data_IF_333030610782
#
_entry.id   IF_333030610782
#
_cell.length_a   1.000
_cell.length_b   1.000
_cell.length_c   1.000
_cell.angle_alpha   90.00
_cell.angle_beta   90.00
_cell.angle_gamma   90.00
#
_symmetry.space_group_name_H-M   'P 1'
#
loop_
_entity.id
_entity.type
_entity.pdbx_description
1 polymer ?
#
# COMPACT_ATOMS: atom_id res chain seq x y z
N UNK A 1 -14.69 3.97 17.83
CA UNK A 1 -14.63 4.38 16.28
C UNK A 1 -12.86 4.74 15.96
N UNK A 2 -12.24 5.85 16.86
CA UNK A 2 -11.13 5.86 16.82
C UNK A 2 -10.11 5.15 16.68
N UNK A 3 -10.24 3.90 17.78
CA UNK A 3 -9.59 3.26 18.02
C UNK A 3 -9.34 2.05 17.55
N UNK A 4 -9.77 1.54 16.41
CA UNK A 4 -10.85 0.81 15.08
C UNK A 4 -9.07 0.90 14.26
N UNK A 5 -9.42 2.35 13.67
CA UNK A 5 -8.39 3.11 12.70
C UNK A 5 -6.76 2.85 13.14
N UNK A 6 -7.10 3.23 14.44
CA UNK A 6 -5.46 2.77 15.51
C UNK A 6 -5.00 1.99 15.50
N UNK A 7 -6.06 0.44 15.55
CA UNK A 7 -4.93 -0.77 16.11
C UNK A 7 -4.77 -1.44 14.52
N UNK A 8 -6.01 -0.89 13.74
CA UNK A 8 -5.51 -1.38 12.18
C UNK A 8 -4.60 -0.68 11.40
N UNK A 9 -3.91 0.08 11.98
CA UNK A 9 -2.58 0.97 11.49
C UNK A 9 -1.52 0.45 12.03
N UNK A 10 -1.60 0.07 13.08
CA UNK A 10 -0.47 -0.74 13.85
C UNK A 10 0.06 -2.17 13.52
N UNK A 11 -1.35 -3.11 13.17
CA UNK A 11 -0.79 -4.30 12.43
C UNK A 11 -1.53 -4.77 10.96
N UNK A 12 -1.34 -3.24 10.66
CA UNK A 12 -1.31 -3.73 9.13
C UNK A 12 -0.32 -2.77 8.44
N UNK A 13 0.46 -3.24 6.52
CA UNK A 13 1.16 -2.26 5.60
C UNK A 13 0.50 -1.84 4.83
N UNK A 14 0.74 -0.58 4.67
CA UNK A 14 0.37 -0.38 3.37
C UNK A 14 1.46 -0.63 1.88
N UNK A 15 0.42 -2.23 1.00
CA UNK A 15 1.50 -2.83 0.67
C UNK A 15 0.43 -2.91 -1.26
N UNK A 16 1.03 -3.34 -2.00
CA UNK A 16 0.68 -3.62 -3.11
C UNK A 16 1.07 -5.32 -3.64
N UNK A 17 2.02 -5.72 -2.81
CA UNK A 17 2.35 -7.09 -3.08
C UNK A 17 1.50 -7.95 -3.31
N UNK A 18 0.07 -8.08 -2.08
CA UNK A 18 -0.82 -9.26 -1.44
C UNK A 18 -1.72 -8.83 -2.98
N UNK A 19 -2.03 -7.30 -3.70
CA UNK A 19 -2.82 -7.33 -4.47
C UNK A 19 -1.68 -7.92 -5.87
N UNK A 20 -0.74 -7.75 -6.16
CA UNK A 20 0.08 -8.13 -6.86
C UNK A 20 0.01 -9.72 -7.43
N UNK A 21 0.30 -10.30 -5.98
CA UNK A 21 0.27 -12.13 -6.04
C UNK A 21 -1.71 -12.52 -6.57
N UNK A 22 -2.10 -11.91 -6.23
CA UNK A 22 -3.53 -11.88 -6.57
C UNK A 22 -4.06 -11.79 -8.03
N UNK A 23 -3.16 -10.65 -8.84
CA UNK A 23 -3.34 -10.51 -9.89
C UNK A 23 -2.57 -11.85 -10.79
N UNK A 24 -1.13 -12.17 -10.46
CA UNK A 24 -0.68 -12.90 -10.85
C UNK A 24 -1.23 -14.23 -10.85
N UNK A 25 -1.65 -14.87 -9.44
CA UNK A 25 -2.52 -15.81 -9.61
C UNK A 25 -3.54 -16.23 -10.62
N UNK A 26 -4.58 -15.49 -10.41
CA UNK A 26 -5.81 -14.73 -11.13
C UNK A 26 -5.44 -14.60 -12.48
N UNK A 27 -4.28 -14.46 -12.89
CA UNK A 27 -3.69 -14.58 -14.50
C UNK A 27 -3.66 -15.76 -14.99
N UNK A 28 -2.90 -16.51 -14.07
CA UNK A 28 -2.12 -17.66 -14.12
C UNK A 28 -0.13 -17.44 -14.73
N UNK A 29 -0.07 -16.41 -14.23
CA UNK A 29 1.17 -15.67 -14.96
C UNK A 29 2.31 -16.30 -13.44
N UNK A 30 3.36 -17.21 -14.18
CA UNK A 30 4.61 -17.32 -13.05
C UNK A 30 4.73 -16.05 -13.01
N UNK A 31 5.65 -16.14 -11.44
CA UNK A 31 6.28 -15.07 -11.11
C UNK A 31 7.81 -15.03 -11.84
N UNK A 32 8.35 -16.03 -12.04
CA UNK A 32 9.44 -16.15 -12.86
C UNK A 32 9.67 -15.33 -14.14
N UNK A 33 7.97 -15.39 -15.11
CA UNK A 33 8.04 -15.09 -16.15
C UNK A 33 7.84 -13.85 -16.16
N UNK A 34 7.37 -13.62 -14.84
CA UNK A 34 6.72 -12.05 -14.84
C UNK A 34 7.73 -11.14 -14.39
N UNK A 35 8.78 -11.75 -13.97
CA UNK A 35 9.67 -10.64 -13.41
C UNK A 35 11.23 -10.31 -14.53
N UNK A 36 11.14 -11.46 -15.56
CA UNK A 36 11.98 -11.89 -16.54
C UNK A 36 11.59 -10.75 -17.74
N UNK A 37 10.35 -10.17 -17.50
CA UNK A 37 9.15 -8.91 -18.43
C UNK A 37 8.83 -10.01 -19.38
N UNK A 38 8.79 -11.64 -19.32
CA UNK A 38 8.55 -11.94 -21.24
C UNK A 38 7.10 -12.11 -20.86
N UNK A 39 6.46 -11.97 -19.64
CA UNK A 39 4.73 -11.70 -19.70
C UNK A 39 4.55 -10.07 -18.60
N UNK A 40 3.42 -10.19 -19.49
CA UNK A 40 2.77 -9.01 -18.84
C UNK A 40 1.60 -8.86 -18.17
N UNK A 41 1.23 -8.11 -17.18
CA UNK A 41 -0.36 -8.20 -16.82
C UNK A 41 -1.46 -7.38 -17.96
N UNK A 42 -2.21 -8.09 -18.30
CA UNK A 42 -3.28 -7.66 -18.98
C UNK A 42 -4.09 -7.42 -18.31
N UNK A 43 -4.32 -5.72 -17.95
CA UNK A 43 -5.72 -4.95 -17.71
C UNK A 43 -7.37 -5.75 -17.84
N UNK A 44 -7.36 -5.71 -19.18
CA UNK A 44 -8.51 -6.09 -19.80
C UNK A 44 -9.07 -8.06 -18.88
N UNK A 45 -7.74 -8.59 -19.00
CA UNK A 45 -7.71 -9.85 -18.70
C UNK A 45 -8.13 -9.60 -17.20
N UNK A 46 -7.84 -9.04 -16.64
CA UNK A 46 -8.04 -8.96 -14.83
C UNK A 46 -9.55 -8.45 -15.03
N UNK A 47 -10.17 -7.46 -15.73
CA UNK A 47 -11.46 -6.78 -15.95
C UNK A 47 -12.42 -8.21 -16.04
N UNK A 48 -12.43 -8.69 -16.88
CA UNK A 48 -13.45 -9.68 -17.11
C UNK A 48 -12.80 -11.20 -15.84
N UNK A 49 -11.94 -11.34 -15.44
CA UNK A 49 -12.29 -12.17 -14.14
C UNK A 49 -12.83 -11.31 -12.81
N UNK A 50 -12.47 -10.12 -12.62
CA UNK A 50 -12.90 -9.82 -11.44
C UNK A 50 -14.30 -9.15 -11.74
N UNK A 51 -15.27 -9.35 -13.07
CA UNK A 51 -16.56 -9.27 -13.30
C UNK A 51 -17.17 -10.32 -12.73
N UNK A 52 -16.78 -11.84 -12.93
CA UNK A 52 -17.04 -13.27 -12.85
C UNK A 52 -16.88 -13.40 -10.81
N UNK A 53 -15.91 -12.82 -10.38
CA UNK A 53 -14.98 -13.20 -9.14
C UNK A 53 -16.57 -12.74 -7.87
N UNK A 54 -16.35 -13.70 -7.75
CA UNK A 54 -17.28 -13.99 -6.03
C UNK A 54 -16.46 -12.61 -4.79
N UNK A 55 -17.31 -12.22 -4.41
CA UNK A 55 -16.82 -11.08 -2.95
C UNK A 55 -16.27 -12.00 -2.13
N UNK A 56 -16.29 -13.53 -1.52
CA UNK A 56 -15.34 -13.98 -1.17
C UNK A 56 -14.01 -14.37 -1.07
N UNK A 57 -13.94 -14.37 -2.49
CA UNK A 57 -12.63 -14.66 -2.95
C UNK A 57 -12.21 -13.27 -3.11
N UNK A 58 -12.47 -11.95 -3.18
CA UNK A 58 -11.91 -10.29 -3.04
C UNK A 58 -11.92 -10.08 -1.36
N UNK A 59 -11.96 -10.91 -0.18
CA UNK A 59 -12.33 -10.64 0.95
C UNK A 59 -11.06 -10.65 1.50
N UNK A 60 -9.75 -11.69 0.97
CA UNK A 60 -8.43 -11.49 1.86
C UNK A 60 -7.83 -10.53 1.09
N UNK A 61 -8.28 -9.42 0.30
CA UNK A 61 -7.29 -8.59 0.37
C UNK A 61 -7.54 -7.45 0.80
N UNK A 62 -8.75 -7.27 1.68
CA UNK A 62 -8.74 -6.29 3.11
C UNK A 62 -8.93 -6.94 4.28
N UNK A 63 -9.00 -8.21 4.88
CA UNK A 63 -9.51 -8.66 5.79
C UNK A 63 -8.86 -8.61 6.93
N UNK A 64 -7.24 -7.81 6.88
CA UNK A 64 -6.09 -7.49 7.78
C UNK A 64 -5.74 -5.93 7.67
N UNK A 65 -6.07 -5.32 6.72
CA UNK A 65 -6.24 -3.69 6.45
C UNK A 65 -4.67 -3.69 5.78
N UNK A 66 -4.12 -5.04 5.05
CA UNK A 66 -2.71 -4.97 4.83
C UNK A 66 -3.33 -4.98 3.30
N UNK A 67 -2.98 -4.03 2.68
CA UNK A 67 -2.62 -3.63 1.30
C UNK A 67 -2.90 -2.03 0.81
N UNK A 68 -3.39 -1.41 -0.08
CA UNK A 68 -3.23 -0.19 -0.67
C UNK A 68 -4.65 0.65 0.26
N UNK A 69 -4.38 1.96 -0.01
CA UNK A 69 -5.84 2.40 1.11
C UNK A 69 -7.08 1.99 1.02
N UNK A 70 -7.48 1.63 -0.02
CA UNK A 70 -8.37 0.91 -0.52
C UNK A 70 -9.33 -0.09 0.57
N UNK A 71 -7.87 -1.21 1.11
CA UNK A 71 -8.52 -2.15 1.57
C UNK A 71 -7.94 -1.78 3.41
N UNK A 72 -7.48 -1.20 3.71
CA UNK A 72 -7.10 -0.44 5.15
C UNK A 72 -8.55 0.58 5.58
N UNK A 73 -8.96 1.33 4.54
CA UNK A 73 -10.78 2.22 4.42
C UNK A 73 -11.68 0.90 4.13
N UNK A 74 -11.85 -0.27 3.85
CA UNK A 74 -13.12 -1.17 3.84
C UNK A 74 -12.70 -2.11 5.24
N UNK A 75 -11.82 -2.33 5.47
CA UNK A 75 -11.56 -3.17 6.86
C UNK A 75 -11.60 -2.34 8.16
N UNK A 76 -11.24 -0.81 8.22
CA UNK A 76 -11.63 0.22 9.30
C UNK A 76 -13.09 0.16 9.57
N UNK A 77 -13.74 0.19 8.16
CA UNK A 77 -15.02 0.62 8.19
C UNK A 77 -16.24 -0.59 8.17
N UNK A 78 -15.54 -1.83 7.92
CA UNK A 78 -16.31 -2.92 8.62
C UNK A 78 -16.13 -3.19 10.02
N UNK A 79 -14.99 -2.94 10.72
CA UNK A 79 -15.10 -3.19 12.36
C UNK A 79 -15.74 -2.11 13.12
N UNK A 80 -15.95 -0.89 12.18
CA UNK A 80 -16.71 0.40 13.15
C UNK A 80 -18.20 -0.37 13.00
N UNK A 81 -18.84 -0.96 11.46
CA UNK A 81 -19.87 -1.53 11.21
C UNK A 81 -19.95 -2.67 11.96
N UNK A 82 -19.14 -3.56 12.72
CA UNK A 82 -19.57 -4.89 13.19
C UNK A 82 -19.77 -4.06 14.99
N UNK A 83 -19.44 -2.92 15.28
CA UNK A 83 -19.97 -2.29 16.32
C UNK A 83 -21.21 -1.37 16.33
N UNK A 84 -21.25 -1.02 15.55
CA UNK A 84 -22.74 -0.38 15.37
C UNK A 84 -22.99 -0.68 13.50
N UNK A 85 -24.11 -1.61 13.52
CA UNK A 85 -24.35 -1.63 12.22
C UNK A 85 -25.11 -1.17 11.54
N UNK A 86 -26.05 0.15 12.35
CA UNK A 86 -26.68 1.27 11.33
C UNK A 86 -26.01 2.58 10.53
N UNK A 87 -24.66 2.07 11.19
CA UNK A 87 -23.58 2.73 10.57
C UNK A 87 -23.37 2.80 8.86
N UNK A 88 -23.65 3.60 8.10
CA UNK A 88 -23.84 3.19 6.28
C UNK A 88 -22.72 4.18 6.14
N UNK A 89 -21.79 3.27 5.30
CA UNK A 89 -20.38 3.91 4.61
C UNK A 89 -20.11 4.04 2.86
N UNK A 90 -20.11 5.08 2.20
CA UNK A 90 -20.35 5.39 0.87
C UNK A 90 -18.78 5.27 0.63
N UNK A 91 -18.25 4.83 -0.59
CA UNK A 91 -17.38 4.43 -0.68
C UNK A 91 -17.19 5.57 -2.15
N UNK A 92 -15.87 6.11 -1.93
CA UNK A 92 -15.45 6.66 -3.40
C UNK A 92 -14.35 7.08 -4.21
N UNK A 93 -14.30 7.27 -5.14
CA UNK A 93 -12.49 8.03 -5.64
C UNK A 93 -12.52 8.95 -6.50
N UNK A 94 -11.54 9.29 -6.42
CA UNK A 94 -10.67 10.49 -6.77
C UNK A 94 -10.01 10.28 -7.76
N UNK A 95 -9.58 10.96 -9.72
CA UNK A 95 -9.01 10.84 -10.17
C UNK A 95 -8.62 9.36 -10.54
N UNK A 96 -9.06 8.08 -10.11
CA UNK A 96 -8.83 6.88 -10.58
C UNK A 96 -7.86 6.56 -10.00
N UNK A 97 -7.21 7.15 -8.87
CA UNK A 97 -6.27 6.61 -8.05
C UNK A 97 -6.05 6.93 -6.63
N UNK A 98 -7.41 7.81 -6.27
CA UNK A 98 -7.35 7.77 -4.43
C UNK A 98 -9.05 7.21 -4.45
N UNK A 99 -8.94 6.44 -3.32
CA UNK A 99 -9.97 5.98 -2.96
C UNK A 99 -10.13 6.22 -1.34
N UNK A 100 -11.54 6.51 -1.44
CA UNK A 100 -12.24 6.85 0.91
C UNK A 100 -13.25 5.95 0.92
N UNK A 101 -13.56 6.49 2.31
CA UNK A 101 -15.01 6.24 2.47
C UNK A 101 -15.19 6.80 3.47
N UNK A 102 -16.46 7.23 3.56
CA UNK A 102 -17.06 8.48 4.81
C UNK A 102 -18.45 8.07 5.19
N UNK A 103 -18.75 8.28 6.45
CA UNK A 103 -20.79 8.68 7.06
C UNK A 103 -20.73 9.99 6.71
N UNK A 104 -22.03 9.74 6.55
CA UNK A 104 -23.07 10.96 6.54
C UNK A 104 -22.79 12.22 7.62
N UNK A 105 -22.63 11.25 8.77
CA UNK A 105 -22.16 11.86 9.90
C UNK A 105 -20.69 12.91 9.87
N UNK A 106 -20.25 12.65 9.08
CA UNK A 106 -18.88 13.29 9.03
C UNK A 106 -18.03 12.60 9.06
N UNK A 107 -17.55 11.45 9.37
CA UNK A 107 -16.73 10.57 9.54
C UNK A 107 -15.96 10.21 8.37
N UNK A 108 -14.78 10.18 8.21
CA UNK A 108 -14.09 10.15 6.74
C UNK A 108 -12.53 9.16 7.28
N UNK A 109 -12.45 7.78 6.18
CA UNK A 109 -11.55 7.03 6.58
C UNK A 109 -10.67 6.71 5.18
N UNK A 110 -9.17 7.32 5.70
CA UNK A 110 -8.53 6.81 4.32
C UNK A 110 -7.16 6.85 5.27
N UNK A 111 -6.36 5.75 4.34
CA UNK A 111 -4.96 5.30 5.19
C UNK A 111 -4.16 6.73 4.49
N UNK A 112 -4.27 7.34 3.53
CA UNK A 112 -3.12 8.80 3.22
C UNK A 112 -3.46 9.69 4.22
N UNK A 113 -4.63 9.99 5.07
CA UNK A 113 -4.91 11.29 5.81
C UNK A 113 -3.85 11.02 7.29
N UNK A 114 -3.72 9.39 7.48
CA UNK A 114 -2.61 9.04 8.22
C UNK A 114 -3.45 9.34 10.06
N UNK A 115 -5.14 9.81 9.84
CA UNK A 115 -5.46 9.83 10.98
C UNK A 115 -7.01 10.04 10.81
N UNK A 116 -7.90 8.75 11.30
CA UNK A 116 -9.24 9.45 11.14
C UNK A 116 -9.89 10.60 11.20
N UNK A 117 -10.73 11.19 10.44
CA UNK A 117 -11.26 12.64 10.45
C UNK A 117 -12.50 12.54 10.76
N UNK A 118 -13.11 13.51 11.23
CA UNK A 118 -14.12 14.11 11.82
C UNK A 118 -14.49 15.30 11.17
N UNK A 119 -15.17 15.98 9.99
CA UNK A 119 -15.81 16.76 9.84
C UNK A 119 -17.15 17.40 10.76
N UNK A 120 -17.36 19.04 11.05
CA UNK A 120 -18.17 19.30 11.87
C UNK A 120 -18.80 20.38 11.12
N UNK A 121 -19.78 20.92 10.82
CA UNK A 121 -20.45 21.28 10.53
C UNK A 121 -19.76 22.13 8.91
N UNK A 122 -19.30 21.61 8.23
CA UNK A 122 -19.09 21.29 6.50
C UNK A 122 -17.60 21.66 6.58
N UNK A 123 -16.74 21.96 7.48
CA UNK A 123 -15.38 23.08 7.94
C UNK A 123 -14.64 22.06 7.33
N UNK A 124 -13.62 22.20 6.15
CA UNK A 124 -12.42 21.48 5.56
C UNK A 124 -11.80 21.06 6.98
N UNK A 125 -11.13 19.63 7.24
CA UNK A 125 -10.13 19.22 7.80
C UNK A 125 -8.55 18.67 7.30
N UNK A 126 -7.97 19.27 8.33
CA UNK A 126 -6.26 18.75 7.34
C UNK A 126 -6.23 17.52 7.68
N UNK A 127 -5.65 16.74 6.79
CA UNK A 127 -5.24 15.19 6.83
C UNK A 127 -4.00 15.68 6.53
N UNK A 128 -2.71 14.77 6.66
CA UNK A 128 -1.36 14.46 6.17
C UNK A 128 -1.09 15.35 5.05
N UNK A 129 -1.37 15.60 3.62
CA UNK A 129 -1.23 15.73 2.64
C UNK A 129 -2.73 17.07 1.63
N UNK A 130 -3.03 16.88 2.52
CA UNK A 130 -4.13 17.83 2.27
C UNK A 130 -5.21 18.37 3.35
N UNK A 131 -6.48 18.78 2.15
CA UNK A 131 -7.45 18.89 3.38
C UNK A 131 -8.85 18.44 3.08
N UNK A 132 -9.86 17.93 3.43
CA UNK A 132 -10.58 17.01 3.25
C UNK A 132 -12.47 18.03 4.02
N UNK A 133 -13.19 17.99 3.25
CA UNK A 133 -14.08 18.51 3.22
C UNK A 133 -15.31 17.71 2.78
N UNK A 134 -16.61 17.73 3.83
CA UNK A 134 -17.61 16.94 3.12
C UNK A 134 -18.75 17.66 3.23
N UNK A 135 -19.32 17.77 2.18
CA UNK A 135 -20.69 18.42 2.03
C UNK A 135 -22.13 18.05 2.57
N UNK A 136 -22.91 18.49 3.64
CA UNK A 136 -24.05 17.46 3.79
C UNK A 136 -25.08 17.51 3.12
N UNK A 137 -25.53 18.37 2.51
CA UNK A 137 -26.55 18.94 1.48
C UNK A 137 -26.03 17.77 0.21
N UNK A 138 -25.03 17.71 -0.46
CA UNK A 138 -25.17 16.99 -1.50
C UNK A 138 -24.35 15.43 -1.04
N UNK A 139 -24.10 15.40 0.11
CA UNK A 139 -23.15 13.96 0.69
C UNK A 139 -21.75 13.68 -0.11
N UNK A 140 -20.95 14.91 -0.82
CA UNK A 140 -20.14 14.54 -1.54
C UNK A 140 -18.76 14.96 -0.18
N UNK A 141 -17.76 14.03 -1.19
CA UNK A 141 -16.67 14.26 -0.31
C UNK A 141 -15.63 14.98 -1.45
N UNK A 142 -15.01 15.97 -0.61
CA UNK A 142 -14.31 16.73 -1.52
C UNK A 142 -12.76 16.79 -0.87
N UNK A 143 -11.44 16.44 -1.61
CA UNK A 143 -10.26 16.79 -1.79
C UNK A 143 -9.58 17.81 -2.00
N UNK A 144 -8.22 19.03 -0.89
CA UNK A 144 -7.51 19.70 -1.60
C UNK A 144 -6.28 19.29 -1.50
N UNK A 145 -5.19 18.74 -2.21
CA UNK A 145 -3.65 18.55 -1.95
C UNK A 145 -3.16 19.53 -1.56
N UNK A 146 -2.37 19.35 -0.80
CA UNK A 146 -1.11 20.95 -0.51
C UNK A 146 -1.00 21.08 -1.98
N UNK A 147 -0.97 20.61 -2.97
CA UNK A 147 -0.36 21.33 -4.18
C UNK A 147 -1.06 22.24 -4.67
N UNK A 148 -2.33 21.56 -4.99
CA UNK A 148 -3.70 21.80 -5.30
C UNK A 148 -4.41 22.99 -5.00
N UNK A 149 -4.73 24.13 -5.88
CA UNK A 149 -5.72 25.50 -5.45
C UNK A 149 -7.30 25.46 -5.12
N UNK A 150 -7.83 23.94 -5.78
CA UNK A 150 -9.33 23.89 -5.17
C UNK A 150 -9.36 22.77 -4.74
N UNK A 151 -10.61 22.75 -4.35
CA UNK A 151 -11.23 21.18 -3.54
C UNK A 151 -12.27 20.33 -5.27
N UNK A 152 -11.49 19.38 -5.03
CA UNK A 152 -12.04 18.44 -6.29
C UNK A 152 -13.09 17.41 -5.60
N UNK A 153 -14.07 17.22 -5.93
CA UNK A 153 -15.57 16.37 -5.69
C UNK A 153 -14.59 14.92 -6.28
N UNK A 154 -14.79 14.09 -5.07
CA UNK A 154 -14.71 12.45 -5.09
C UNK A 154 -16.01 12.24 -5.69
N UNK A 155 -15.68 11.01 -6.97
CA UNK A 155 -17.23 10.20 -7.33
C UNK A 155 -17.92 9.08 -6.42
N UNK A 156 -18.80 9.27 -6.40
CA UNK A 156 -19.22 7.87 -5.94
C UNK A 156 -18.80 6.55 -6.49
N UNK A 157 -18.74 5.54 -5.61
CA UNK A 157 -19.02 4.02 -6.11
C UNK A 157 -19.92 3.44 -5.70
N UNK A 158 -20.31 2.22 -6.39
CA UNK A 158 -21.54 1.04 -5.64
C UNK A 158 -21.64 0.97 -4.53
N UNK A 159 -20.04 0.53 -4.39
CA UNK A 159 -19.61 -0.24 -2.67
C UNK A 159 -18.22 -0.39 -2.53
N UNK A 160 -17.38 -1.07 -1.86
CA UNK A 160 -15.96 -1.70 -1.45
C UNK A 160 -15.52 -2.60 -2.66
N UNK A 161 -16.75 -3.52 -3.22
CA UNK A 161 -16.49 -4.16 -4.58
C UNK A 161 -15.71 -3.72 -5.66
N UNK A 162 -16.45 -2.78 -6.26
CA UNK A 162 -15.98 -1.59 -6.87
C UNK A 162 -15.03 -1.05 -6.49
N UNK A 163 -14.45 -0.19 -5.63
CA UNK A 163 -13.58 0.62 -4.80
C UNK A 163 -11.89 -0.99 -4.98
N UNK A 164 -12.34 -1.87 -5.03
CA UNK A 164 -11.48 -3.09 -4.68
C UNK A 164 -11.20 -3.31 -6.52
N UNK A 165 -11.88 -3.46 -6.79
CA UNK A 165 -11.84 -3.58 -8.71
C UNK A 165 -11.20 -2.61 -8.87
N UNK A 166 -11.39 -1.18 -8.68
CA UNK A 166 -10.64 -0.28 -9.36
C UNK A 166 -8.88 -0.02 -8.39
N UNK A 167 -8.88 -0.56 -7.74
CA UNK A 167 -7.70 -0.97 -6.77
C UNK A 167 -7.02 -1.56 -7.71
N UNK A 168 -7.30 -3.22 -7.93
CA UNK A 168 -6.58 -4.01 -8.74
C UNK A 168 -6.49 -3.78 -10.18
N UNK A 169 -7.16 -2.80 -11.17
CA UNK A 169 -7.16 -2.80 -12.36
C UNK A 169 -6.32 -1.61 -12.47
N UNK A 170 -6.11 -0.69 -11.51
CA UNK A 170 -5.11 0.21 -11.32
C UNK A 170 -3.84 -0.64 -10.81
N UNK A 171 -3.64 -1.47 -10.17
CA UNK A 171 -2.54 -2.40 -10.22
C UNK A 171 -1.56 -2.83 -11.53
N UNK A 172 -2.67 -3.24 -12.40
CA UNK A 172 -1.89 -4.06 -13.58
C UNK A 172 -1.63 -2.96 -14.71
N UNK A 173 -1.51 -1.42 -14.16
CA UNK A 173 -0.86 -0.59 -14.93
C UNK A 173 0.71 -0.05 -14.30
N UNK A 174 1.03 -0.69 -13.59
CA UNK A 174 1.96 -0.19 -12.55
C UNK A 174 3.07 -0.86 -12.90
N UNK A 175 4.12 -0.16 -12.63
CA UNK A 175 5.62 -0.83 -13.28
C UNK A 175 6.63 -0.62 -11.72
N UNK A 176 5.77 0.21 -10.88
CA UNK A 176 6.89 -0.47 -9.27
C UNK A 176 5.65 -0.55 -8.28
N UNK A 177 6.33 -1.99 -7.58
CA UNK A 177 5.59 -2.16 -6.42
C UNK A 177 6.15 -1.83 -5.33
N UNK A 178 5.32 -1.57 -3.90
CA UNK A 178 5.59 -1.53 -2.50
C UNK A 178 5.16 -1.66 -1.59
N UNK A 179 5.72 -2.11 -0.10
CA UNK A 179 5.53 -1.92 0.86
C UNK A 179 5.98 -0.87 1.88
N UNK A 180 5.03 0.10 2.56
CA UNK A 180 5.47 0.77 3.62
C UNK A 180 4.86 0.48 4.93
N UNK A 181 5.68 0.19 5.60
CA UNK A 181 5.36 -0.69 7.14
C UNK A 181 4.89 0.97 8.24
N UNK A 182 3.38 0.54 8.85
CA UNK A 182 3.34 1.42 9.44
C UNK A 182 3.82 1.91 11.02
N UNK A 183 3.70 2.92 11.66
CA UNK A 183 4.19 2.90 13.06
C UNK A 183 3.54 3.85 13.76
N UNK A 184 3.36 3.91 15.12
CA UNK A 184 3.02 4.76 15.83
C UNK A 184 4.59 5.88 16.26
N UNK A 185 4.48 6.92 16.15
CA UNK A 185 5.59 7.29 16.44
C UNK A 185 5.16 9.11 16.90
N UNK A 186 5.65 9.01 18.14
CA UNK A 186 5.33 10.54 19.23
C UNK A 186 3.29 10.51 19.12
N UNK A 187 2.98 9.44 19.49
CA UNK A 187 1.57 9.78 19.16
C UNK A 187 0.94 10.14 17.90
N UNK A 188 1.94 10.30 16.65
CA UNK A 188 1.37 10.07 15.51
C UNK A 188 1.57 8.67 14.06
N UNK A 189 1.00 8.67 13.38
CA UNK A 189 0.86 7.91 12.64
C UNK A 189 1.95 8.08 11.50
N UNK A 190 3.22 6.88 11.28
CA UNK A 190 3.79 7.63 10.28
C UNK A 190 4.20 6.33 9.65
N UNK A 191 4.74 6.12 8.48
CA UNK A 191 5.30 5.74 8.20
C UNK A 191 6.90 5.14 8.57
N UNK A 192 7.73 3.93 8.95
CA UNK A 192 9.16 4.09 8.69
C UNK A 192 9.34 2.56 8.49
N UNK A 193 10.37 2.90 7.08
CA UNK A 193 10.68 1.32 6.56
C UNK A 193 9.93 1.42 5.29
N UNK A 194 10.31 1.21 4.21
CA UNK A 194 9.98 1.08 2.80
C UNK A 194 10.65 -0.22 1.97
N UNK A 195 9.58 -1.72 1.72
CA UNK A 195 10.64 -2.09 0.05
C UNK A 195 9.84 -1.53 -0.98
N UNK A 196 10.51 -1.49 -2.34
CA UNK A 196 10.50 -1.25 -3.75
C UNK A 196 11.25 -1.98 -4.19
N UNK A 197 10.13 -2.22 -5.11
CA UNK A 197 10.49 -3.74 -5.94
C UNK A 197 9.84 -2.88 -7.34
N UNK A 198 10.87 -3.16 -8.48
CA UNK A 198 11.20 -2.36 -10.09
C UNK A 198 10.91 -3.36 -10.45
N UNK A 199 10.44 -4.10 -11.16
CA UNK A 199 10.66 -5.58 -12.03
C UNK A 199 11.36 -5.02 -13.36
N UNK A 200 10.61 -4.02 -14.15
CA UNK A 200 11.50 -3.72 -15.15
C UNK A 200 13.21 -3.20 -15.20
N UNK A 201 13.06 -2.43 -13.98
CA UNK A 201 15.03 -2.14 -13.62
C UNK A 201 15.69 -3.19 -13.02
N UNK A 202 14.37 -4.35 -12.46
CA UNK A 202 15.40 -5.89 -11.90
C UNK A 202 16.18 -5.74 -10.42
N UNK A 203 15.37 -4.24 -9.73
CA UNK A 203 15.68 -4.06 -8.42
C UNK A 203 15.40 -4.17 -7.50
N UNK A 204 15.34 -4.45 -6.57
CA UNK A 204 14.62 -4.40 -4.26
C UNK A 204 15.17 -3.40 -4.22
N UNK A 205 14.90 -3.03 -3.56
CA UNK A 205 15.16 -1.87 -2.51
C UNK A 205 14.51 -1.72 -1.17
N UNK A 206 15.32 -1.23 0.01
CA UNK A 206 14.79 -1.24 1.10
C UNK A 206 14.97 0.14 2.12
N UNK A 207 15.00 0.80 2.12
CA UNK A 207 15.14 2.01 2.93
C UNK A 207 14.61 2.24 4.43
N UNK A 208 15.23 2.79 5.36
CA UNK A 208 14.54 3.19 6.64
C UNK A 208 15.31 4.74 7.19
N UNK A 209 14.36 5.38 8.13
CA UNK A 209 15.07 6.42 8.97
C UNK A 209 16.68 6.00 9.35
N UNK A 210 17.77 6.82 9.33
CA UNK A 210 18.84 6.55 10.24
C UNK A 210 19.54 8.42 10.24
N UNK A 211 19.69 8.32 11.48
CA UNK A 211 20.79 9.69 11.92
C UNK A 211 22.36 9.40 10.67
N UNK A 212 22.04 10.88 10.19
CA UNK A 212 23.42 10.67 9.20
C UNK A 212 24.38 11.72 10.28
N UNK A 213 25.37 10.62 10.62
CA UNK A 213 26.65 12.19 10.96
C UNK A 213 27.73 13.07 10.50
N UNK A 214 26.90 12.80 8.84
CA UNK A 214 27.53 13.75 8.37
C UNK A 214 26.99 15.09 8.21
N UNK A 215 25.34 15.05 8.09
CA UNK A 215 24.52 16.28 8.20
C UNK A 215 24.08 16.23 9.06
N UNK A 216 24.08 15.37 10.22
CA UNK A 216 23.48 16.01 11.20
C UNK A 216 21.88 15.89 11.71
N UNK A 217 21.24 14.71 10.51
CA UNK A 217 20.02 14.64 10.05
C UNK A 217 19.30 13.46 9.82
N UNK A 218 18.66 13.21 10.39
CA UNK A 218 17.20 12.03 10.17
C UNK A 218 17.15 12.34 8.50
N UNK A 219 17.59 11.06 8.34
CA UNK A 219 17.55 10.57 6.07
C UNK A 219 17.14 9.41 6.45
N UNK A 220 16.95 9.43 5.10
CA UNK A 220 17.02 7.51 4.80
C UNK A 220 17.73 7.55 4.47
N UNK A 221 18.08 5.87 4.39
CA UNK A 221 19.00 5.27 4.16
C UNK A 221 18.64 4.47 3.27
N UNK A 222 19.12 4.08 1.78
CA UNK A 222 18.84 3.16 0.98
C UNK A 222 19.80 2.14 0.93
N UNK A 223 18.94 0.42 1.05
CA UNK A 223 20.04 -0.58 0.70
C UNK A 223 19.71 -1.51 -0.89
N UNK A 224 19.91 -1.68 -1.86
CA UNK A 224 19.32 -2.21 -2.77
C UNK A 224 19.77 -3.32 -3.38
N UNK A 225 19.50 -4.22 -4.39
CA UNK A 225 20.32 -5.56 -5.08
C UNK A 225 19.64 -5.12 -6.28
N UNK A 226 20.62 -4.84 -7.15
CA UNK A 226 20.48 -4.44 -9.05
C UNK A 226 21.00 -5.64 -9.56
N UNK A 227 19.89 -6.60 -10.01
CA UNK A 227 20.14 -8.00 -11.03
C UNK A 227 20.11 -7.64 -12.22
N UNK A 228 20.07 -6.23 -12.89
CA UNK A 228 20.21 -6.13 -14.26
C UNK A 228 21.33 -6.07 -14.48
N UNK A 229 22.43 -6.24 -14.49
CA UNK A 229 23.81 -6.60 -14.53
C UNK A 229 24.18 -7.22 -13.46
N UNK A 230 24.18 -9.00 -13.78
CA UNK A 230 24.43 -9.49 -12.25
C UNK A 230 25.94 -10.02 -12.76
N UNK A 231 26.80 -8.93 -11.82
CA UNK A 231 28.44 -9.15 -11.85
C UNK A 231 28.63 -9.19 -10.25
N UNK A 232 26.89 -9.31 -9.46
CA UNK A 232 27.10 -9.72 -7.91
C UNK A 232 28.05 -10.94 -7.11
N UNK A 233 28.51 -10.82 -5.98
CA UNK A 233 29.26 -11.35 -5.38
C UNK A 233 28.60 -12.33 -4.31
N UNK A 234 28.30 -13.25 -3.80
CA UNK A 234 27.54 -14.13 -3.30
C UNK A 234 27.58 -14.09 -2.07
N UNK A 235 28.83 -13.36 -1.01
CA UNK A 235 29.14 -13.12 -0.29
C UNK A 235 28.48 -11.75 0.58
N UNK A 236 28.62 -10.84 -0.76
CA UNK A 236 27.73 -9.64 -0.14
C UNK A 236 26.67 -9.74 -0.61
N UNK A 237 25.86 -10.07 -1.66
CA UNK A 237 24.16 -10.78 -1.68
C UNK A 237 24.32 -11.77 -0.18
N UNK A 238 24.40 -12.41 0.65
CA UNK A 238 24.12 -12.78 1.39
C UNK A 238 24.03 -12.20 2.67
N UNK A 239 25.24 -11.11 3.03
CA UNK A 239 24.94 -9.93 3.49
C UNK A 239 23.84 -8.75 3.89
N UNK A 240 23.28 -8.91 2.47
CA UNK A 240 22.54 -7.72 2.15
C UNK A 240 20.99 -8.41 2.21
N UNK A 241 21.18 -9.64 2.01
CA UNK A 241 19.88 -10.59 2.40
C UNK A 241 19.35 -10.63 3.98
N UNK A 242 21.02 -10.53 4.67
CA UNK A 242 21.00 -10.89 6.28
C UNK A 242 20.01 -9.18 6.75
N UNK A 243 20.65 -8.39 5.71
CA UNK A 243 20.34 -6.79 6.13
C UNK A 243 18.87 -6.56 6.26
N UNK A 244 18.11 -7.32 4.89
CA UNK A 244 16.98 -7.40 4.58
C UNK A 244 16.21 -7.92 5.49
N UNK A 245 16.28 -8.94 5.93
CA UNK A 245 15.75 -10.39 6.99
C UNK A 245 15.78 -8.97 8.33
N UNK A 246 16.93 -8.69 8.72
CA UNK A 246 16.96 -7.42 10.30
C UNK A 246 16.24 -6.78 9.66
N UNK A 247 16.16 -5.48 9.03
CA UNK A 247 15.54 -4.59 8.49
C UNK A 247 13.72 -5.09 8.38
N UNK A 248 13.25 -6.42 7.73
CA UNK A 248 11.79 -6.50 8.22
C UNK A 248 11.26 -6.89 9.17
N UNK A 249 12.25 -7.68 10.05
CA UNK A 249 11.78 -8.50 11.69
C UNK A 249 12.17 -7.03 12.98
N UNK A 250 12.85 -6.01 12.01
CA UNK A 250 13.09 -4.98 13.42
C UNK A 250 11.55 -4.20 13.86
N UNK A 251 11.52 -4.14 15.02
CA UNK A 251 10.26 -3.72 15.98
C UNK A 251 8.48 -3.99 15.71
N UNK A 252 8.18 -3.18 15.57
CA UNK A 252 6.62 -2.98 14.89
C UNK A 252 6.27 -3.70 13.29
N UNK A 253 7.84 -3.43 12.75
CA UNK A 253 7.59 -4.56 11.14
C UNK A 253 7.51 -5.63 11.15
N UNK A 254 7.69 -6.24 12.19
CA UNK A 254 7.90 -7.80 12.13
C UNK A 254 6.55 -8.74 11.99
N UNK A 255 5.62 -8.50 13.13
CA UNK A 255 4.00 -8.17 12.55
C UNK A 255 3.54 -7.90 11.50
N UNK A 256 3.81 -6.95 10.66
CA UNK A 256 3.37 -6.33 9.26
C UNK A 256 4.41 -6.97 8.18
N UNK A 257 5.30 -7.37 8.38
CA UNK A 257 6.33 -8.29 7.42
C UNK A 257 5.89 -9.53 7.34
N UNK A 258 5.39 -10.45 8.52
CA UNK A 258 4.36 -11.78 8.61
C UNK A 258 3.20 -11.81 6.92
N UNK A 259 2.57 -10.91 6.81
CA UNK A 259 1.25 -10.69 5.65
C UNK A 259 1.76 -10.26 4.08
N UNK A 260 3.21 -10.02 4.12
CA UNK A 260 4.00 -9.97 2.87
C UNK A 260 5.64 -10.86 2.71
N UNK A 261 5.63 -11.89 3.57
CA UNK A 261 6.95 -12.58 3.58
C UNK A 261 6.52 -13.88 2.52
N UNK A 262 6.00 -14.18 2.49
CA UNK A 262 5.65 -15.76 1.34
C UNK A 262 5.78 -14.92 0.29
N UNK A 263 5.26 -14.02 -0.46
CA UNK A 263 5.55 -13.22 -1.59
C UNK A 263 6.79 -12.21 -1.70
N UNK A 264 7.66 -11.95 -0.92
CA UNK A 264 8.60 -11.42 -1.10
C UNK A 264 10.10 -12.31 -0.90
N UNK A 265 9.68 -13.10 -0.50
CA UNK A 265 10.64 -14.40 -0.44
C UNK A 265 10.90 -15.17 -1.80
N UNK A 266 9.38 -15.62 -2.38
CA UNK A 266 9.26 -15.35 -3.85
C UNK A 266 9.71 -14.84 -4.36
N UNK A 267 10.24 -13.30 -4.56
CA UNK A 267 10.72 -12.47 -5.77
C UNK A 267 12.00 -12.68 -5.48
N UNK A 268 12.67 -12.62 -4.68
CA UNK A 268 14.19 -12.86 -3.82
C UNK A 268 14.61 -14.22 -4.74
N UNK A 269 14.18 -15.52 -4.55
CA UNK A 269 14.23 -16.39 -5.19
C UNK A 269 14.24 -16.99 -6.26
N UNK A 270 12.58 -15.94 -7.30
CA UNK A 270 12.93 -15.82 -8.50
C UNK A 270 14.11 -14.91 -9.34
N UNK A 271 14.45 -14.12 -8.50
CA UNK A 271 15.50 -13.40 -8.62
C UNK A 271 16.73 -13.88 -9.18
N UNK A 272 16.88 -14.18 -8.32
CA UNK A 272 18.30 -15.36 -7.92
C UNK A 272 18.58 -16.42 -8.95
N UNK A 273 17.26 -17.14 -8.86
CA UNK A 273 16.95 -18.31 -10.12
C UNK A 273 17.16 -17.02 -11.56
N UNK A 274 16.86 -16.67 -11.85
CA UNK A 274 16.67 -16.24 -13.32
C UNK A 274 17.69 -15.17 -13.84
N UNK A 275 18.34 -14.06 -12.82
CA UNK A 275 19.04 -13.69 -13.19
C UNK A 275 21.04 -13.85 -12.32
N UNK A 276 20.83 -14.92 -10.99
CA UNK A 276 21.92 -15.07 -10.38
C UNK A 276 22.33 -13.90 -9.08
N UNK A 277 23.59 -13.69 -8.75
CA UNK A 277 23.72 -12.51 -7.94
C UNK A 277 23.88 -11.14 -8.27
N UNK A 278 22.99 -10.21 -7.87
CA UNK A 278 22.78 -9.29 -8.28
C UNK A 278 23.73 -7.84 -7.34
N UNK A 279 23.87 -6.79 -7.81
CA UNK A 279 24.59 -5.75 -7.13
C UNK A 279 24.13 -5.14 -6.02
N UNK A 280 25.05 -5.04 -5.07
CA UNK A 280 24.42 -4.52 -3.92
C UNK A 280 24.80 -2.92 -3.63
N UNK A 281 24.25 -2.87 -3.55
CA UNK A 281 24.06 -0.90 -3.20
C UNK A 281 23.74 -0.39 -2.32
N UNK A 282 23.94 0.95 -1.66
CA UNK A 282 23.72 1.88 -0.85
C UNK A 282 23.88 2.55 -0.73
N UNK A 283 23.01 4.03 0.14
CA UNK A 283 22.94 5.33 -0.24
C UNK A 283 21.90 5.75 0.58
N UNK A 284 22.20 7.29 0.98
CA UNK A 284 21.29 7.89 1.25
C UNK A 284 20.62 8.70 0.52
N UNK A 285 19.21 9.02 0.85
CA UNK A 285 18.22 9.40 0.05
C UNK A 285 17.82 10.98 0.44
#
# INVERSE_FOLDING_TARGET
>A
MSLHYEKTWENSCFTSFTMLEYILNNLNIELDTFITGNVSISREQMRVVLENTPEIDLRPLWKGGTGRCTSFSIHVASRMKDDDPSTIFHFVELEEHHRACFTSTGIIIDSSARKLLQTKNENPVSGNSGSWKLDASSNTLFFKSSKTKGFIPFKPLSGYIEAIHHCILQLCDESTFLCLFRMKHHGRNKFNGRIIWQPSRRRLSWSEFRHNETTKKDQFYELSVDFSNPSGDEEAFNIYWSNFEEFCKKGDRAVQYEAIQPFLLNIWAASLKQFGYGNCLEGWI
#
